data_IF_999390946797
#
_entry.id   IF_999390946797
#
_cell.length_a   1.000
_cell.length_b   1.000
_cell.length_c   1.000
_cell.angle_alpha   90.00
_cell.angle_beta   90.00
_cell.angle_gamma   90.00
#
_symmetry.space_group_name_H-M   'P 1'
#
loop_
_entity.id
_entity.type
_entity.pdbx_description
1 polymer ?
#
# COMPACT_ATOMS: atom_id res chain seq x y z
N UNK A 1 -0.66 -20.51 -3.68
CA UNK A 1 -0.24 -19.88 -4.85
C UNK A 1 0.61 -19.00 -4.79
N UNK A 2 1.74 -18.87 -5.91
CA UNK A 2 2.58 -18.20 -5.42
C UNK A 2 2.31 -16.78 -6.38
N UNK A 3 2.71 -15.30 -5.99
CA UNK A 3 2.72 -14.45 -7.00
C UNK A 3 3.89 -14.90 -8.18
N UNK A 4 2.99 -14.07 -9.22
CA UNK A 4 3.54 -14.76 -10.49
C UNK A 4 4.54 -13.16 -11.17
N UNK A 5 3.78 -12.24 -10.33
CA UNK A 5 4.76 -11.01 -11.13
C UNK A 5 3.82 -10.59 -12.02
N UNK A 6 4.01 -9.05 -12.23
CA UNK A 6 3.82 -8.63 -13.70
C UNK A 6 4.46 -7.69 -14.70
N UNK A 7 4.61 -7.27 -15.83
CA UNK A 7 5.03 -6.75 -16.19
C UNK A 7 4.64 -5.42 -17.01
N UNK A 8 4.82 -4.30 -16.32
CA UNK A 8 4.46 -2.68 -16.49
C UNK A 8 5.76 -1.95 -17.28
N UNK A 9 5.05 -0.79 -17.92
CA UNK A 9 6.11 -0.08 -19.34
C UNK A 9 6.83 0.88 -17.95
N UNK A 10 7.04 0.82 -16.55
CA UNK A 10 7.73 1.82 -15.53
C UNK A 10 8.58 0.83 -14.75
N UNK A 11 9.98 0.35 -15.09
CA UNK A 11 10.82 -0.35 -14.46
C UNK A 11 11.12 0.33 -12.86
N UNK A 12 10.47 1.17 -12.41
CA UNK A 12 10.34 1.23 -10.59
C UNK A 12 9.44 1.04 -10.61
N UNK A 13 8.16 0.96 -11.30
CA UNK A 13 6.54 0.82 -10.35
C UNK A 13 6.68 -1.17 -10.15
N UNK A 14 7.38 -1.38 -11.53
CA UNK A 14 7.43 -3.05 -11.39
C UNK A 14 8.44 -4.01 -10.82
N UNK A 15 9.31 -3.57 -10.44
CA UNK A 15 11.05 -4.06 -9.41
C UNK A 15 9.54 -3.75 -8.01
N UNK A 16 9.30 -2.59 -7.42
CA UNK A 16 8.83 -2.39 -6.33
C UNK A 16 7.43 -3.21 -5.91
N UNK A 17 6.68 -3.10 -7.11
CA UNK A 17 5.63 -3.75 -7.20
C UNK A 17 5.82 -5.58 -7.15
N UNK A 18 6.87 -5.73 -7.63
CA UNK A 18 6.93 -7.60 -8.00
C UNK A 18 7.60 -7.84 -6.59
N UNK A 19 8.77 -7.05 -5.68
CA UNK A 19 9.42 -7.31 -4.86
C UNK A 19 8.45 -7.91 -3.72
N UNK A 20 7.64 -6.39 -3.45
CA UNK A 20 6.85 -6.26 -2.78
C UNK A 20 5.84 -7.34 -2.56
N UNK A 21 5.18 -7.64 -3.30
CA UNK A 21 4.20 -8.76 -3.36
C UNK A 21 4.94 -10.45 -3.49
N UNK A 22 6.25 -10.48 -4.04
CA UNK A 22 6.76 -11.89 -3.94
C UNK A 22 6.87 -12.09 -2.54
N UNK A 23 7.59 -11.21 -1.85
CA UNK A 23 8.18 -11.20 -0.41
C UNK A 23 6.91 -11.20 0.42
N UNK A 24 5.94 -10.95 0.26
CA UNK A 24 4.26 -10.99 0.87
C UNK A 24 3.75 -12.34 0.36
N UNK A 25 3.96 -12.81 -0.92
CA UNK A 25 3.67 -14.36 -1.16
C UNK A 25 4.46 -15.77 -0.60
N UNK A 26 5.37 -15.22 -0.40
CA UNK A 26 6.75 -16.23 0.27
C UNK A 26 6.38 -15.97 1.87
N UNK A 27 5.42 -14.84 2.66
CA UNK A 27 5.24 -15.32 3.78
C UNK A 27 3.54 -15.45 4.24
N UNK A 28 3.02 -16.61 3.11
CA UNK A 28 2.21 -16.94 2.53
C UNK A 28 0.79 -16.17 2.79
N UNK A 29 1.26 -15.32 2.37
CA UNK A 29 -0.06 -14.03 2.39
C UNK A 29 -0.13 -14.20 0.47
N UNK A 30 -1.98 -14.14 0.71
CA UNK A 30 -2.66 -14.34 -0.74
C UNK A 30 -2.50 -12.48 -1.09
N UNK A 31 -1.89 -12.43 -2.81
CA UNK A 31 -1.63 -11.07 -2.90
C UNK A 31 -2.43 -11.58 -4.36
N UNK A 32 -3.48 -9.92 -4.59
CA UNK A 32 -3.86 -9.67 -5.95
C UNK A 32 -3.47 -8.31 -6.06
N UNK A 33 -3.19 -7.87 -7.55
CA UNK A 33 -2.87 -6.76 -7.81
C UNK A 33 -3.23 -6.59 -9.70
N UNK A 34 -4.07 -5.08 -9.67
CA UNK A 34 -4.73 -4.93 -10.78
C UNK A 34 -3.91 -3.43 -10.71
N UNK A 35 -2.90 -2.84 -11.97
CA UNK A 35 -2.40 -1.53 -12.10
C UNK A 35 -2.54 -1.54 -13.88
N UNK A 36 -2.60 -0.42 -13.78
CA UNK A 36 -2.33 0.75 -14.70
C UNK A 36 -0.86 0.18 -15.31
N UNK A 37 -0.69 0.42 -16.63
CA UNK A 37 0.52 0.10 -17.40
C UNK A 37 1.69 1.13 -17.23
N UNK A 38 1.47 2.48 -17.18
CA UNK A 38 2.48 3.29 -17.05
C UNK A 38 2.08 4.86 -15.61
N UNK A 39 2.66 5.32 -15.36
CA UNK A 39 2.86 6.38 -14.25
C UNK A 39 3.09 8.02 -14.73
N UNK A 40 2.69 8.20 -16.11
CA UNK A 40 2.94 9.91 -16.50
C UNK A 40 2.45 10.58 -15.92
N UNK A 41 3.71 11.36 -15.09
CA UNK A 41 3.11 12.90 -14.40
C UNK A 41 3.40 12.35 -13.33
N UNK A 42 3.97 11.16 -12.54
CA UNK A 42 4.46 10.91 -11.14
C UNK A 42 5.78 11.29 -10.89
N UNK A 43 6.49 11.78 -10.22
CA UNK A 43 8.46 11.73 -10.10
C UNK A 43 8.40 9.69 -9.60
N UNK A 44 9.44 9.51 -10.54
CA UNK A 44 10.13 8.02 -10.08
C UNK A 44 10.14 7.96 -8.45
N UNK A 45 11.02 8.84 -7.97
CA UNK A 45 11.56 8.76 -6.53
C UNK A 45 9.88 8.82 -5.28
N UNK A 46 9.16 9.51 -5.86
CA UNK A 46 7.67 9.90 -5.54
C UNK A 46 6.72 8.74 -4.79
N UNK A 47 6.75 8.08 -6.57
CA UNK A 47 6.15 6.82 -7.12
C UNK A 47 7.14 5.56 -6.20
N UNK A 48 8.49 5.56 -6.18
CA UNK A 48 9.08 4.64 -5.03
C UNK A 48 8.76 4.42 -3.76
N UNK A 49 8.90 5.83 -3.40
CA UNK A 49 8.29 6.10 -1.90
C UNK A 49 6.26 5.83 -1.43
N UNK A 50 5.80 5.91 -1.91
CA UNK A 50 4.49 5.97 -2.03
C UNK A 50 4.48 4.04 -2.27
N UNK A 51 4.82 3.29 -3.13
CA UNK A 51 4.37 2.36 -3.10
C UNK A 51 5.33 1.40 -2.02
N UNK A 52 6.41 1.79 -1.89
CA UNK A 52 7.53 1.13 -0.81
C UNK A 52 6.31 1.20 0.22
N UNK A 53 5.96 2.75 0.76
CA UNK A 53 5.09 2.63 1.76
C UNK A 53 4.01 2.01 2.24
N UNK A 54 3.61 2.04 0.96
CA UNK A 54 1.92 1.42 1.40
C UNK A 54 1.75 -0.28 1.42
N UNK A 55 2.64 -0.52 0.28
CA UNK A 55 2.49 -1.83 0.53
C UNK A 55 3.49 -2.48 1.62
N UNK A 56 4.89 -1.88 2.37
CA UNK A 56 5.04 -2.10 3.50
C UNK A 56 4.85 -2.73 4.77
N UNK A 57 3.35 -1.18 4.72
CA UNK A 57 2.51 -1.13 6.05
C UNK A 57 1.68 -2.51 6.00
N UNK A 58 0.86 -3.07 4.66
CA UNK A 58 0.37 -3.52 4.45
C UNK A 58 1.01 -5.18 4.73
N UNK A 59 1.96 -4.89 4.42
CA UNK A 59 2.47 -6.53 4.76
C UNK A 59 3.24 -6.45 6.33
N UNK A 60 3.35 -5.72 6.73
CA UNK A 60 3.60 -5.06 8.82
C UNK A 60 2.21 -5.91 9.13
N UNK A 61 1.18 -5.21 8.79
CA UNK A 61 0.08 -5.71 8.87
C UNK A 61 -0.40 -7.34 9.27
N UNK A 62 -0.32 -7.84 7.75
CA UNK A 62 -0.23 -9.14 7.75
C UNK A 62 0.21 -10.17 8.77
N UNK A 63 1.89 -9.77 8.75
CA UNK A 63 2.61 -10.45 10.15
C UNK A 63 1.91 -10.40 11.18
N UNK A 64 1.30 -9.09 11.62
CA UNK A 64 1.29 -9.47 13.16
C UNK A 64 -0.32 -10.03 13.15
N UNK A 65 -0.84 -10.58 12.33
CA UNK A 65 -2.02 -11.03 12.62
C UNK A 65 -1.48 -12.98 12.68
N UNK A 66 -2.20 -13.31 13.87
CA UNK A 66 -2.23 -14.72 13.73
C UNK A 66 -2.14 -15.74 12.48
N UNK A 67 -1.18 -16.55 12.97
CA UNK A 67 -0.32 -17.37 11.86
C UNK A 67 -1.79 -18.22 11.36
N UNK A 68 -2.67 -19.03 11.91
CA UNK A 68 -3.96 -19.58 11.80
C UNK A 68 -4.77 -18.86 10.56
N UNK A 69 -4.39 -18.18 10.93
CA UNK A 69 -5.75 -16.66 9.71
C UNK A 69 -5.01 -16.43 8.60
N UNK A 70 -6.19 -16.60 7.91
CA UNK A 70 -5.92 -15.98 6.18
C UNK A 70 -5.55 -14.47 6.48
N UNK A 71 -4.47 -14.58 5.47
CA UNK A 71 -3.81 -13.04 5.20
C UNK A 71 -3.80 -12.82 3.47
N UNK A 72 -4.07 -11.56 3.62
CA UNK A 72 -4.28 -10.91 1.97
C UNK A 72 -4.06 -9.81 2.00
N UNK A 73 -3.47 -9.26 0.98
CA UNK A 73 -3.00 -8.06 0.06
C UNK A 73 -3.15 -7.84 -1.52
N UNK A 74 -4.21 -6.79 -0.91
CA UNK A 74 -5.17 -6.42 -3.03
C UNK A 74 -4.74 -4.93 -2.72
N UNK A 75 -3.79 -4.80 -4.33
CA UNK A 75 -3.49 -3.80 -4.95
C UNK A 75 -3.97 -3.09 -6.23
N UNK A 76 -4.67 -2.28 -6.32
CA UNK A 76 -5.52 -1.45 -7.20
C UNK A 76 -5.03 -0.27 -7.51
N UNK A 77 -4.11 0.07 -8.93
CA UNK A 77 -3.83 1.10 -9.41
C UNK A 77 -4.80 1.41 -10.36
N UNK A 78 -5.80 2.88 -10.65
CA UNK A 78 -6.74 2.97 -11.63
C UNK A 78 -6.09 4.67 -12.48
N UNK A 79 -6.04 4.94 -13.27
CA UNK A 79 -5.93 6.57 -13.93
C UNK A 79 -7.38 6.50 -14.90
N UNK A 80 -7.94 7.51 -14.61
CA UNK A 80 -8.79 8.40 -15.17
C UNK A 80 -8.29 9.62 -15.15
N UNK A 81 -8.39 10.12 -16.71
CA UNK A 81 -7.61 11.72 -16.98
C UNK A 81 -6.19 11.16 -16.76
N UNK A 82 -6.13 13.01 -15.85
CA UNK A 82 -4.85 12.80 -15.15
C UNK A 82 -4.68 12.35 -13.68
N UNK A 83 -6.07 11.80 -13.59
CA UNK A 83 -5.77 11.46 -11.85
C UNK A 83 -5.58 9.79 -11.40
N UNK A 84 -4.78 10.05 -10.48
CA UNK A 84 -4.30 8.33 -10.41
C UNK A 84 -5.35 8.27 -9.07
N UNK A 85 -5.54 6.76 -9.06
CA UNK A 85 -6.22 6.22 -7.77
C UNK A 85 -5.67 5.12 -7.34
N UNK A 86 -4.25 5.01 -5.91
CA UNK A 86 -3.73 3.68 -5.17
C UNK A 86 -5.20 2.88 -4.38
N UNK A 87 -5.08 2.06 -4.77
CA UNK A 87 -5.93 1.42 -3.84
C UNK A 87 -5.30 0.25 -2.64
N UNK A 88 -4.62 0.10 -1.39
CA UNK A 88 -4.24 -0.99 -0.82
C UNK A 88 -5.00 -1.71 0.25
N UNK A 89 -5.31 -2.47 -0.11
CA UNK A 89 -6.06 -3.24 0.82
C UNK A 89 -5.04 -4.48 1.75
N UNK A 90 -5.54 -4.74 3.17
CA UNK A 90 -4.86 -5.83 3.75
C UNK A 90 -6.12 -6.16 4.88
N UNK A 91 -5.27 -7.75 5.03
CA UNK A 91 -6.45 -8.22 6.13
C UNK A 91 -6.25 -7.69 7.20
N UNK A 92 -6.92 -7.68 8.33
CA UNK A 92 -6.95 -7.31 9.81
C UNK A 92 -7.55 -8.65 11.31
N UNK A 93 -7.24 -8.57 11.86
CA UNK A 93 -8.16 -9.74 13.19
C UNK A 93 -8.52 -8.92 14.20
N UNK A 94 -8.01 -7.31 14.27
CA UNK A 94 -8.55 -6.47 15.13
C UNK A 94 -8.51 -5.17 14.33
N UNK A 95 -9.23 -4.20 14.65
CA UNK A 95 -9.47 -2.39 14.62
C UNK A 95 -8.25 -2.03 14.51
N UNK A 96 -7.54 -1.76 14.05
CA UNK A 96 -6.42 -0.52 14.16
C UNK A 96 -6.76 1.04 14.00
N UNK A 97 -8.02 1.11 13.34
CA UNK A 97 -8.29 2.73 13.82
C UNK A 97 -9.18 2.82 14.57
N UNK A 98 -9.68 2.24 15.69
CA UNK A 98 -10.16 1.98 16.75
C UNK A 98 -9.28 2.28 17.89
N UNK A 99 -8.23 1.43 17.77
CA UNK A 99 -7.22 1.48 18.59
C UNK A 99 -6.16 2.57 18.54
N UNK A 100 -6.22 3.14 17.64
CA UNK A 100 -5.24 4.04 16.57
C UNK A 100 -6.02 5.01 15.69
N UNK A 101 -6.72 5.88 16.10
CA UNK A 101 -8.01 6.50 15.06
C UNK A 101 -6.80 7.73 13.97
N UNK A 102 -6.05 7.93 14.62
CA UNK A 102 -4.98 8.82 13.72
C UNK A 102 -3.56 8.60 13.55
N UNK A 103 -3.50 6.90 13.39
CA UNK A 103 -2.46 5.86 12.86
C UNK A 103 -1.57 6.86 13.20
N UNK A 104 -1.45 7.31 14.65
CA UNK A 104 -0.32 7.77 15.51
C UNK A 104 1.00 6.51 15.82
N UNK A 105 2.07 6.38 15.43
CA UNK A 105 2.83 5.38 15.88
C UNK A 105 3.41 5.56 17.28
N UNK A 106 3.01 4.07 17.72
CA UNK A 106 3.41 3.68 19.19
C UNK A 106 5.50 3.96 18.91
N UNK A 107 5.99 4.23 20.53
CA UNK A 107 7.47 4.17 20.68
C UNK A 107 8.67 3.71 19.81
N UNK A 108 7.87 2.46 19.56
CA UNK A 108 8.35 1.06 18.98
C UNK A 108 8.18 1.12 17.33
N UNK A 109 7.39 2.17 16.79
CA UNK A 109 6.75 2.07 15.50
C UNK A 109 7.25 3.64 14.98
N UNK A 110 7.85 4.23 15.74
CA UNK A 110 8.02 6.15 14.69
C UNK A 110 8.88 5.33 13.90
N UNK A 111 10.15 4.49 13.97
CA UNK A 111 10.61 4.63 12.51
C UNK A 111 9.83 4.02 11.51
N UNK A 112 9.21 2.95 11.56
CA UNK A 112 8.88 2.03 10.46
C UNK A 112 7.63 2.18 10.43
N UNK A 113 6.67 2.66 10.80
CA UNK A 113 4.96 3.32 10.84
C UNK A 113 5.01 4.70 10.01
N UNK A 114 5.43 5.89 11.42
CA UNK A 114 5.23 6.83 11.57
C UNK A 114 5.66 7.91 10.45
N UNK A 115 7.21 6.82 10.03
CA UNK A 115 7.93 7.91 9.09
C UNK A 115 7.12 7.57 7.44
N UNK A 116 6.57 6.35 7.26
CA UNK A 116 6.01 6.03 5.83
C UNK A 116 4.98 6.61 5.81
N UNK A 117 3.53 6.76 6.93
CA UNK A 117 2.86 7.26 7.08
C UNK A 117 2.92 8.87 6.61
N UNK A 118 3.55 9.36 6.79
CA UNK A 118 4.53 10.72 6.80
C UNK A 118 4.79 11.19 5.62
N UNK A 119 5.45 9.97 4.55
CA UNK A 119 6.12 10.39 3.77
C UNK A 119 4.75 10.38 2.38
N UNK A 120 3.80 9.10 2.91
CA UNK A 120 2.72 9.57 2.01
C UNK A 120 2.00 10.62 1.67
N UNK A 121 1.48 11.36 3.25
CA UNK A 121 1.20 12.35 3.58
C UNK A 121 1.79 13.76 2.70
N UNK A 122 2.87 14.01 2.71
CA UNK A 122 3.81 14.45 1.76
C UNK A 122 4.04 14.34 0.48
N UNK A 123 3.71 13.22 -0.20
CA UNK A 123 3.40 13.32 -1.13
C UNK A 123 2.20 13.50 -2.01
N UNK A 124 0.84 12.86 -1.17
CA UNK A 124 0.02 13.27 -1.64
C UNK A 124 -0.56 14.85 -1.14
N UNK A 125 0.34 15.61 -0.65
CA UNK A 125 0.25 17.04 -0.65
C UNK A 125 0.78 17.76 -1.77
N UNK A 126 2.10 16.94 -2.44
CA UNK A 126 3.03 17.46 -3.41
C UNK A 126 1.71 17.41 -4.77
N UNK A 127 1.08 16.20 -5.07
CA UNK A 127 0.11 16.01 -5.99
C UNK A 127 -1.49 16.59 -6.04
N UNK A 128 -1.41 17.45 -4.86
CA UNK A 128 -2.39 17.91 -4.41
C UNK A 128 -3.58 17.40 -4.67
N UNK A 129 -3.24 16.13 -4.37
CA UNK A 129 -4.51 14.59 -3.66
C UNK A 129 -5.08 14.23 -2.55
N UNK A 130 -5.39 13.26 -2.36
CA UNK A 130 -6.11 12.92 -1.18
C UNK A 130 -5.84 11.45 -0.42
N UNK A 131 -5.76 11.56 0.91
CA UNK A 131 -5.22 10.12 1.47
C UNK A 131 -5.71 10.05 2.58
N UNK A 132 -7.36 8.84 2.03
CA UNK A 132 -8.21 8.14 3.67
C UNK A 132 -7.58 6.51 3.38
N UNK A 133 -7.83 6.52 4.92
CA UNK A 133 -8.16 5.05 5.39
C UNK A 133 -9.20 5.20 5.78
N UNK A 134 -10.38 3.48 6.12
CA UNK A 134 -11.02 2.93 6.41
C UNK A 134 -10.93 1.46 6.53
N UNK A 135 -11.73 0.70 7.40
CA UNK A 135 -11.93 -0.31 7.66
C UNK A 135 -13.45 -0.85 7.09
N UNK A 136 -13.15 -1.99 6.67
CA UNK A 136 -14.56 -2.91 6.26
C UNK A 136 -14.26 -4.29 5.80
N UNK A 137 -14.84 -5.04 6.47
CA UNK A 137 -15.51 -6.53 6.61
C UNK A 137 -13.79 -7.10 6.90
N UNK A 138 -13.24 -7.12 7.90
CA UNK A 138 -12.01 -7.31 8.45
C UNK A 138 -10.97 -7.28 7.37
N UNK A 139 -10.80 -5.92 7.12
CA UNK A 139 -9.80 -5.43 6.05
C UNK A 139 -9.55 -3.73 6.46
N UNK A 140 -8.38 -3.86 6.66
CA UNK A 140 -8.19 -1.98 6.22
C UNK A 140 -7.55 -1.94 5.16
N UNK A 141 -8.06 -0.57 4.85
CA UNK A 141 -7.98 -0.05 3.19
C UNK A 141 -7.68 1.33 3.08
N UNK A 142 -6.72 1.57 2.50
CA UNK A 142 -5.85 3.11 2.16
C UNK A 142 -6.48 3.28 0.58
N UNK A 143 -6.67 4.43 0.95
CA UNK A 143 -6.96 5.19 -0.58
C UNK A 143 -6.20 6.50 -0.80
N UNK A 144 -5.43 6.40 -2.15
CA UNK A 144 -4.59 7.67 -2.04
C UNK A 144 -5.39 8.02 -3.54
N UNK A 145 -5.33 9.71 -3.87
CA UNK A 145 -5.92 10.07 -5.22
C UNK A 145 -4.60 10.86 -5.10
N UNK A 146 -3.86 10.98 -6.56
CA UNK A 146 -2.84 11.24 -7.20
C UNK A 146 -3.08 12.27 -8.22
N UNK A 147 -3.07 13.88 -7.97
CA UNK A 147 -3.22 14.30 -9.46
C UNK A 147 -2.45 15.02 -10.45
N UNK A 148 -2.23 14.82 -11.87
CA UNK A 148 -0.61 14.87 -12.25
C UNK A 148 -1.14 16.19 -13.66
#
# INVERSE_FOLDING_TARGET
MSWQGGHYNNPVANAIINSKLSTASTLGIKVSCITVNDFVGINELDLCDLLSNTLENAITACEAMPPDLNKFIYLEISKENNIYTFIVKNSLDKSVISENPKLKTTKKDIINHGLGTSIIRDIVNKYSGRYDYYEIDNAFCCSIILET
#
